data_IF_679749258054
#
_entry.id   IF_679749258054
#
_cell.length_a   1.000
_cell.length_b   1.000
_cell.length_c   1.000
_cell.angle_alpha   90.00
_cell.angle_beta   90.00
_cell.angle_gamma   90.00
#
_symmetry.space_group_name_H-M   'P 1'
#
loop_
_entity.id
_entity.type
_entity.pdbx_description
1 polymer ?
#
# COMPACT_ATOMS: atom_id res chain seq x y z
N UNK A 1 7.65 -4.68 -5.20
CA UNK A 1 9.10 -3.69 -4.80
C UNK A 1 9.47 -4.26 -3.44
N UNK A 2 10.38 -4.40 -3.12
CA UNK A 2 11.14 -4.63 -2.19
C UNK A 2 12.30 -3.43 -1.78
N UNK A 3 13.48 -3.74 -1.94
CA UNK A 3 14.79 -3.17 -2.00
C UNK A 3 14.85 -2.14 -2.73
N UNK A 4 14.33 -2.48 -3.76
CA UNK A 4 13.96 -0.99 -4.75
C UNK A 4 12.46 -0.87 -4.89
N UNK A 5 12.14 0.20 -3.67
CA UNK A 5 11.12 0.66 -3.41
C UNK A 5 10.61 1.79 -4.96
N UNK A 6 11.58 2.30 -5.54
CA UNK A 6 11.04 2.93 -6.79
C UNK A 6 10.39 2.03 -7.60
N UNK A 7 11.04 0.55 -7.78
CA UNK A 7 9.82 0.12 -8.73
C UNK A 7 8.66 -0.51 -8.42
N UNK A 8 8.09 0.68 -7.46
CA UNK A 8 6.81 0.09 -6.96
C UNK A 8 5.61 0.61 -8.14
N UNK A 9 4.65 0.02 -8.26
CA UNK A 9 3.49 0.04 -9.57
C UNK A 9 2.00 -0.09 -8.68
N UNK A 10 1.98 0.23 -7.52
CA UNK A 10 0.90 0.43 -6.66
C UNK A 10 0.51 2.23 -7.31
N UNK A 11 -0.68 2.50 -8.19
CA UNK A 11 -1.04 3.58 -8.98
C UNK A 11 -1.60 4.47 -7.38
N UNK A 12 -1.86 5.84 -7.74
CA UNK A 12 -2.84 6.95 -6.92
C UNK A 12 -2.95 7.77 -7.72
N UNK A 13 -4.28 7.84 -8.34
CA UNK A 13 -4.74 8.76 -9.35
C UNK A 13 -6.08 9.88 -8.68
N UNK A 14 -5.47 11.26 -8.32
CA UNK A 14 -6.53 12.52 -7.96
C UNK A 14 -7.82 12.19 -8.52
N UNK A 15 -8.90 12.32 -7.78
CA UNK A 15 -10.40 12.93 -8.33
C UNK A 15 -10.85 13.30 -7.29
N UNK A 16 -10.97 14.82 -7.61
CA UNK A 16 -11.47 15.62 -7.14
C UNK A 16 -10.17 16.11 -5.70
N UNK A 17 -11.28 15.44 -4.74
CA UNK A 17 -10.13 15.76 -3.67
C UNK A 17 -10.19 14.46 -3.02
N UNK A 18 -9.93 13.00 -3.43
CA UNK A 18 -9.94 11.95 -2.80
C UNK A 18 -8.83 11.49 -3.47
N UNK A 19 -8.06 10.61 -3.63
CA UNK A 19 -6.96 9.33 -4.68
C UNK A 19 -7.76 8.44 -4.59
N UNK A 20 -7.59 7.43 -5.93
CA UNK A 20 -8.27 6.44 -6.21
C UNK A 20 -6.99 5.47 -6.10
N UNK A 21 -6.36 4.85 -5.06
CA UNK A 21 -5.43 3.96 -5.24
C UNK A 21 -5.54 2.58 -5.74
N UNK A 22 -4.64 1.84 -6.64
CA UNK A 22 -4.59 0.56 -7.13
C UNK A 22 -3.43 0.06 -6.80
N UNK A 23 -3.72 -0.90 -6.19
CA UNK A 23 -2.71 -2.30 -6.09
C UNK A 23 -2.76 -3.10 -4.99
N UNK A 24 -1.67 -3.51 -4.73
CA UNK A 24 -1.20 -4.41 -3.59
C UNK A 24 0.18 -4.36 -2.80
N UNK A 25 0.52 -4.47 -1.91
CA UNK A 25 1.59 -4.43 -1.26
C UNK A 25 1.83 -5.92 -0.44
N UNK A 26 3.26 -6.44 -0.40
CA UNK A 26 3.01 -7.44 0.73
C UNK A 26 4.06 -7.21 1.44
N UNK A 27 4.17 -7.99 2.60
CA UNK A 27 4.81 -7.78 3.81
C UNK A 27 4.50 -6.57 4.92
N UNK A 28 2.90 -6.32 4.61
CA UNK A 28 2.59 -4.79 5.55
C UNK A 28 2.49 -5.79 7.23
N UNK A 29 3.27 -5.39 8.11
CA UNK A 29 3.16 -5.76 9.61
C UNK A 29 2.23 -5.23 9.73
N UNK A 30 1.21 -6.02 10.86
CA UNK A 30 -0.06 -5.23 12.07
C UNK A 30 -0.60 -4.17 11.10
N UNK A 31 -1.23 -4.97 9.54
CA UNK A 31 -1.89 -4.40 8.50
C UNK A 31 -3.53 -4.60 9.11
N UNK A 32 -3.86 -5.97 9.84
CA UNK A 32 -4.98 -6.29 10.47
C UNK A 32 -5.66 -5.69 11.45
N UNK A 33 -4.81 -4.82 12.24
CA UNK A 33 -4.82 -4.54 13.66
C UNK A 33 -4.89 -2.72 13.39
N UNK A 34 -4.86 -2.15 12.37
CA UNK A 34 -4.06 -0.68 12.07
C UNK A 34 -5.56 -0.30 11.34
N UNK A 35 -5.30 0.99 12.55
CA UNK A 35 -6.60 2.00 11.83
C UNK A 35 -6.06 2.88 10.70
N UNK A 36 -4.59 2.89 10.25
CA UNK A 36 -4.55 3.62 9.14
C UNK A 36 -3.20 2.65 8.20
N UNK A 37 -2.99 2.79 7.27
CA UNK A 37 -2.02 2.25 6.30
C UNK A 37 -1.28 3.58 5.84
N UNK A 38 0.21 3.50 6.32
CA UNK A 38 1.03 4.42 5.31
C UNK A 38 1.15 3.90 4.18
N UNK A 39 0.77 4.47 2.96
CA UNK A 39 0.49 3.71 1.75
C UNK A 39 1.98 4.38 0.63
N UNK A 40 3.04 4.03 0.11
CA UNK A 40 3.71 4.60 -0.42
C UNK A 40 2.88 3.71 -2.28
N UNK A 41 2.89 4.84 -2.83
CA UNK A 41 2.30 4.70 -4.50
C UNK A 41 2.83 6.19 -5.45
N UNK A 42 2.26 5.29 -6.73
CA UNK A 42 2.92 6.56 -7.64
C UNK A 42 1.91 7.18 -8.17
N UNK A 43 1.77 8.16 -8.03
CA UNK A 43 0.94 9.69 -8.00
C UNK A 43 1.26 9.96 -9.73
N UNK A 44 2.59 10.27 -9.65
CA UNK A 44 3.09 10.77 -10.62
C UNK A 44 3.99 9.89 -11.82
N UNK A 45 3.27 9.20 -13.15
CA UNK A 45 3.95 7.81 -14.01
C UNK A 45 5.29 8.61 -14.58
N UNK A 46 5.10 9.77 -15.46
CA UNK A 46 6.20 10.57 -15.92
C UNK A 46 7.61 11.27 -14.90
N UNK A 47 7.22 11.54 -14.21
CA UNK A 47 8.02 11.79 -13.01
C UNK A 47 9.31 11.27 -12.89
N UNK A 48 10.40 11.46 -12.84
CA UNK A 48 12.03 10.31 -12.33
C UNK A 48 11.34 9.23 -11.61
N UNK A 49 11.87 8.49 -11.35
CA UNK A 49 11.37 7.16 -10.83
C UNK A 49 11.03 7.37 -9.08
N UNK A 50 11.61 8.49 -8.78
CA UNK A 50 11.72 8.25 -6.84
C UNK A 50 10.42 9.75 -7.04
N UNK A 51 10.55 10.93 -8.08
CA UNK A 51 10.01 11.86 -7.76
C UNK A 51 8.36 11.59 -8.02
N UNK A 52 7.94 10.56 -8.63
CA UNK A 52 6.60 10.03 -8.72
C UNK A 52 6.11 9.92 -7.56
N UNK A 53 6.84 9.29 -6.86
CA UNK A 53 5.90 8.59 -5.44
C UNK A 53 5.66 9.25 -4.28
N UNK A 54 4.30 9.30 -4.20
CA UNK A 54 4.14 10.00 -2.71
C UNK A 54 3.71 9.25 -1.47
N UNK A 55 3.44 9.55 -0.10
CA UNK A 55 2.62 8.56 0.62
C UNK A 55 1.11 9.36 0.97
N UNK A 56 0.50 8.30 0.96
CA UNK A 56 -0.83 8.70 1.31
C UNK A 56 -0.79 7.85 2.94
N UNK A 57 -1.99 8.59 3.49
CA UNK A 57 -2.34 7.74 4.92
C UNK A 57 -3.87 7.22 4.19
N UNK A 58 -3.87 5.69 4.17
CA UNK A 58 -5.39 5.15 4.17
C UNK A 58 -6.34 4.70 4.97
N UNK A 59 -7.30 4.67 5.27
CA UNK A 59 -7.92 4.31 6.24
C UNK A 59 -8.47 3.05 5.85
N UNK A 60 -8.36 2.11 6.97
CA UNK A 60 -8.47 0.60 6.57
C UNK A 60 -10.34 0.42 6.87
N UNK A 61 -11.09 1.39 6.90
CA UNK A 61 -12.27 1.02 6.90
C UNK A 61 -12.87 1.53 5.48
N UNK A 62 -12.20 2.50 4.36
CA UNK A 62 -12.42 2.41 3.18
C UNK A 62 -12.77 0.88 2.00
N UNK A 63 -13.95 0.90 1.45
CA UNK A 63 -14.33 -0.19 0.84
C UNK A 63 -13.24 -1.26 0.09
N UNK A 64 -12.47 -0.40 -0.85
CA UNK A 64 -11.52 -0.60 -1.59
C UNK A 64 -9.86 -1.20 -0.83
N UNK A 65 -9.93 -1.23 0.88
CA UNK A 65 -9.37 -1.71 2.00
C UNK A 65 -9.16 -3.55 2.11
N UNK A 66 -8.25 -4.20 1.89
CA UNK A 66 -8.60 -5.63 2.31
C UNK A 66 -7.42 -6.14 2.90
N UNK A 67 -7.39 -7.11 3.46
CA UNK A 67 -6.11 -8.01 3.87
C UNK A 67 -6.11 -9.40 3.95
N UNK A 68 -5.06 -10.35 3.37
CA UNK A 68 -4.57 -11.86 4.08
C UNK A 68 -3.89 -12.05 4.44
N UNK A 69 -4.07 -13.03 5.69
CA UNK A 69 -2.79 -13.41 6.80
C UNK A 69 -1.76 -13.94 5.92
N UNK A 70 -0.34 -13.35 6.19
CA UNK A 70 0.98 -14.56 5.74
C UNK A 70 1.16 -15.01 7.55
N UNK A 71 1.13 -16.38 7.38
CA UNK A 71 1.37 -16.94 8.12
C UNK A 71 2.89 -17.02 8.07
N UNK A 72 4.17 -16.72 8.97
CA UNK A 72 5.81 -16.59 9.15
C UNK A 72 5.85 -18.20 9.62
N UNK A 73 7.13 -17.91 9.31
CA UNK A 73 7.75 -19.56 9.47
C UNK A 73 7.66 -19.85 11.60
N UNK A 74 7.66 -18.94 12.25
CA UNK A 74 7.13 -18.99 13.46
C UNK A 74 6.32 -19.51 13.41
N UNK A 75 5.07 -19.71 12.88
CA UNK A 75 3.53 -20.45 12.75
C UNK A 75 2.93 -18.91 12.88
N UNK A 76 3.18 -17.54 13.37
CA UNK A 76 2.46 -16.49 13.87
C UNK A 76 1.54 -15.32 12.67
N UNK A 77 0.83 -14.83 13.12
CA UNK A 77 0.08 -14.20 12.21
C UNK A 77 0.35 -12.35 12.52
N UNK A 78 1.64 -11.82 11.82
CA UNK A 78 1.88 -10.58 12.55
C UNK A 78 2.13 -9.76 11.15
N UNK A 79 2.20 -10.54 9.75
CA UNK A 79 2.01 -9.35 8.47
C UNK A 79 1.28 -9.90 7.60
N UNK A 80 0.89 -9.12 6.62
CA UNK A 80 -0.33 -9.41 5.99
C UNK A 80 0.40 -8.88 4.28
N UNK A 81 -0.72 -9.52 3.32
CA UNK A 81 -0.84 -9.38 1.89
C UNK A 81 -1.72 -8.19 1.99
N UNK A 82 -1.85 -7.05 1.97
CA UNK A 82 -2.67 -5.92 1.78
C UNK A 82 -3.20 -5.23 0.54
N UNK A 83 -4.07 -5.33 0.42
CA UNK A 83 -5.03 -4.69 -0.94
C UNK A 83 -5.86 -3.37 -1.28
N UNK A 84 -5.37 -2.42 -1.64
CA UNK A 84 -6.07 -1.13 -2.16
C UNK A 84 -6.58 -0.83 -3.80
#
# INVERSE_FOLDING_TARGET
AGTDLASLRTTAVRHGDEYIVNGQKMWTTGAHDADYIWLACRTDPEAAKHKGISILIVDTKDPGYSWTPIILSDGAHHTNASYY
#
